data_IF_974285611114
#
_entry.id   IF_974285611114
#
_cell.length_a   1.000
_cell.length_b   1.000
_cell.length_c   1.000
_cell.angle_alpha   90.00
_cell.angle_beta   90.00
_cell.angle_gamma   90.00
#
_symmetry.space_group_name_H-M   'P 1'
#
loop_
_entity.id
_entity.type
_entity.pdbx_description
1 polymer ?
#
# COMPACT_ATOMS: atom_id res chain seq x y z
N UNK A 1 10.43 20.00 11.74
CA UNK A 1 9.11 20.67 10.47
C UNK A 1 8.32 19.29 10.67
N UNK A 2 6.91 20.11 9.72
CA UNK A 2 6.17 19.23 10.39
C UNK A 2 5.84 18.77 8.13
N UNK A 3 5.31 17.58 8.61
CA UNK A 3 5.07 17.01 6.50
C UNK A 3 3.87 17.57 6.44
N UNK A 4 3.73 18.06 5.00
CA UNK A 4 2.16 18.62 4.57
C UNK A 4 1.28 17.11 5.15
N UNK A 5 0.36 17.78 4.73
CA UNK A 5 -1.18 16.88 4.58
C UNK A 5 -1.21 15.59 3.74
N UNK A 6 -0.94 16.58 2.22
CA UNK A 6 -0.60 15.82 1.31
C UNK A 6 1.08 14.40 1.20
N UNK A 7 1.76 14.91 1.67
CA UNK A 7 3.02 13.97 2.33
C UNK A 7 2.35 12.39 3.37
N UNK A 8 1.62 13.44 4.24
CA UNK A 8 1.08 12.43 5.44
C UNK A 8 -0.08 11.70 4.18
N UNK A 9 -1.07 11.83 3.48
CA UNK A 9 -2.11 11.08 2.72
C UNK A 9 -0.96 10.10 1.34
N UNK A 10 0.24 10.41 1.17
CA UNK A 10 0.73 9.75 0.75
C UNK A 10 1.47 8.39 0.95
N UNK A 11 2.00 8.59 2.73
CA UNK A 11 2.63 7.71 3.52
C UNK A 11 1.86 7.21 3.48
N UNK A 12 0.20 7.03 3.85
CA UNK A 12 -1.13 6.38 4.32
C UNK A 12 -1.38 5.54 3.41
N UNK A 13 -1.11 5.70 2.14
CA UNK A 13 -1.92 5.25 0.76
C UNK A 13 -0.46 4.16 0.85
N UNK A 14 0.76 4.76 0.98
CA UNK A 14 1.48 3.70 0.23
C UNK A 14 1.87 2.22 1.62
N UNK A 15 1.59 2.64 2.65
CA UNK A 15 1.56 1.35 3.96
C UNK A 15 -0.02 0.93 3.65
N UNK A 16 -0.85 1.44 2.98
CA UNK A 16 -2.16 0.68 3.44
C UNK A 16 -1.92 -0.13 1.84
N UNK A 17 -1.25 -0.01 0.81
CA UNK A 17 -0.99 -0.56 -0.12
C UNK A 17 0.26 -1.88 0.17
N UNK A 18 1.18 -1.97 0.70
CA UNK A 18 1.65 -2.83 1.60
C UNK A 18 1.49 -3.58 1.93
N UNK A 19 0.99 -3.44 3.68
CA UNK A 19 0.46 -3.64 4.55
C UNK A 19 -1.03 -4.36 4.85
N UNK A 20 -1.84 -3.15 3.50
CA UNK A 20 -3.01 -3.50 3.70
C UNK A 20 -3.91 -3.26 5.04
N UNK A 21 -3.43 -2.45 5.77
CA UNK A 21 -3.31 -2.23 7.23
C UNK A 21 -3.12 -0.01 7.68
N UNK A 22 -3.59 0.03 8.67
CA UNK A 22 -3.65 1.57 8.93
C UNK A 22 -2.28 1.52 10.16
N UNK A 23 -1.07 2.75 9.56
CA UNK A 23 -0.01 2.76 10.48
C UNK A 23 -0.17 3.14 11.67
N UNK A 24 0.10 2.60 12.87
CA UNK A 24 -0.60 3.19 13.98
C UNK A 24 0.33 4.82 14.20
N UNK A 25 -0.76 5.25 15.15
CA UNK A 25 -0.07 7.33 15.38
C UNK A 25 1.39 7.62 15.55
N UNK A 26 1.90 6.41 16.32
CA UNK A 26 3.30 6.42 16.77
C UNK A 26 4.21 6.33 15.29
N UNK A 27 3.78 5.14 14.16
CA UNK A 27 4.31 5.17 13.12
C UNK A 27 4.37 5.76 12.02
N UNK A 28 3.22 6.41 12.19
CA UNK A 28 3.47 7.65 10.97
C UNK A 28 3.96 8.74 11.52
N UNK A 29 3.91 9.31 12.61
CA UNK A 29 4.53 9.94 12.95
C UNK A 29 6.38 10.05 13.18
N UNK A 30 6.49 8.74 13.15
CA UNK A 30 8.25 8.01 12.16
C UNK A 30 8.19 8.33 10.80
N UNK A 31 7.36 7.81 9.92
CA UNK A 31 7.62 7.90 8.75
C UNK A 31 7.33 9.39 8.21
N UNK A 32 6.63 10.03 8.96
CA UNK A 32 6.43 11.57 8.73
C UNK A 32 7.91 12.31 9.20
N UNK A 33 8.29 11.95 10.13
CA UNK A 33 10.04 12.32 10.86
C UNK A 33 11.42 11.90 9.25
N UNK A 34 10.70 11.15 8.83
CA UNK A 34 12.23 10.29 7.72
C UNK A 34 11.63 11.04 6.43
N UNK A 35 10.36 11.60 5.87
CA UNK A 35 9.95 12.56 5.24
C UNK A 35 10.54 13.87 5.22
N UNK A 36 9.73 14.13 6.40
CA UNK A 36 10.86 15.72 7.08
C UNK A 36 11.90 15.79 6.77
N UNK A 37 12.78 14.73 7.11
CA UNK A 37 13.99 14.90 7.28
C UNK A 37 14.96 14.44 5.89
N UNK A 38 13.88 14.55 4.37
CA UNK A 38 14.37 14.40 3.55
C UNK A 38 13.81 13.14 2.78
N UNK A 39 13.74 11.81 3.49
CA UNK A 39 13.39 10.72 2.54
C UNK A 39 12.08 10.66 1.87
N UNK A 40 12.51 10.63 0.02
CA UNK A 40 11.11 10.74 -0.66
C UNK A 40 9.93 9.04 -0.57
N UNK A 41 8.88 9.64 -0.67
CA UNK A 41 7.78 8.43 -0.74
C UNK A 41 7.85 7.20 -1.11
N UNK A 42 8.75 7.25 -2.19
CA UNK A 42 9.11 5.72 -2.93
C UNK A 42 10.20 5.42 -2.32
N UNK A 43 11.28 6.15 -1.32
CA UNK A 43 12.62 5.00 -1.16
C UNK A 43 11.93 4.54 0.18
N UNK A 44 10.74 5.38 1.29
CA UNK A 44 10.09 5.10 2.16
C UNK A 44 9.14 3.72 1.70
N UNK A 45 8.86 3.44 1.15
CA UNK A 45 7.96 2.41 0.07
C UNK A 45 8.85 1.15 -0.22
N UNK A 46 9.75 1.37 -0.91
CA UNK A 46 11.29 0.27 -0.84
C UNK A 46 11.45 -0.33 0.67
N UNK A 47 11.77 0.79 1.36
CA UNK A 47 12.45 0.58 2.71
C UNK A 47 11.50 -0.20 3.51
N UNK A 48 9.91 0.01 3.22
CA UNK A 48 9.25 -0.70 3.62
C UNK A 48 9.18 -1.97 3.50
N UNK A 49 9.20 -2.33 2.43
CA UNK A 49 8.84 -3.03 1.62
C UNK A 49 10.29 -4.27 1.61
N UNK A 50 11.27 -3.84 1.86
CA UNK A 50 12.46 -4.63 2.18
C UNK A 50 12.27 -5.05 3.91
N UNK A 51 11.47 -4.36 4.89
CA UNK A 51 11.24 -4.73 6.34
C UNK A 51 10.98 -6.28 6.79
N UNK A 52 11.67 -7.20 7.53
CA UNK A 52 11.12 -8.27 7.67
C UNK A 52 9.79 -8.17 8.34
N UNK A 53 9.09 -6.99 8.55
CA UNK A 53 7.41 -7.17 9.26
C UNK A 53 6.44 -7.47 7.63
N UNK A 54 6.93 -7.36 6.19
CA UNK A 54 6.47 -7.49 5.32
C UNK A 54 7.02 -8.46 4.17
N UNK A 55 8.77 -8.64 4.72
CA UNK A 55 8.96 -10.05 3.93
C UNK A 55 8.60 -11.03 4.70
N UNK A 56 8.69 -11.13 6.08
CA UNK A 56 8.47 -12.34 7.28
C UNK A 56 6.97 -12.09 7.53
N UNK A 57 6.61 -11.53 7.16
CA UNK A 57 5.06 -10.92 7.71
C UNK A 57 4.04 -11.64 7.05
N UNK A 58 4.11 -10.51 5.49
CA UNK A 58 3.19 -10.29 4.28
C UNK A 58 3.38 -11.24 3.64
N UNK A 59 4.79 -11.33 2.91
CA UNK A 59 5.55 -12.41 2.08
C UNK A 59 6.11 -13.90 2.82
N UNK A 60 5.61 -13.86 4.19
CA UNK A 60 6.26 -15.25 4.43
C UNK A 60 5.33 -16.59 3.71
N UNK A 61 6.72 -17.59 3.17
CA UNK A 61 6.60 -18.51 2.69
C UNK A 61 6.41 -18.16 1.08
N UNK A 62 5.86 -16.90 0.80
CA UNK A 62 5.28 -16.70 -0.70
C UNK A 62 6.67 -16.08 -1.61
N UNK A 63 7.46 -17.11 -1.73
CA UNK A 63 8.65 -16.75 -2.71
C UNK A 63 7.88 -16.78 -4.23
N UNK A 64 7.12 -17.48 -4.52
CA UNK A 64 6.70 -17.60 -6.45
C UNK A 64 5.59 -15.98 -6.52
N UNK A 65 6.32 -15.53 -7.81
CA UNK A 65 5.65 -14.57 -8.29
C UNK A 65 4.01 -14.64 -8.13
N UNK A 66 3.51 -15.95 -8.65
CA UNK A 66 2.43 -15.79 -8.53
C UNK A 66 1.46 -15.33 -6.82
N UNK A 67 2.44 -16.41 -6.09
CA UNK A 67 2.00 -16.03 -4.77
C UNK A 67 2.29 -14.70 -4.15
N UNK A 68 2.98 -13.72 -4.60
CA UNK A 68 3.33 -12.18 -4.18
C UNK A 68 2.00 -11.71 -5.00
N UNK A 69 2.15 -12.03 -6.19
CA UNK A 69 0.76 -11.39 -6.68
C UNK A 69 -0.52 -11.02 -5.81
N UNK A 70 -0.91 -12.26 -5.72
CA UNK A 70 -2.02 -12.72 -5.16
C UNK A 70 -1.87 -11.99 -3.84
N UNK A 71 -0.83 -11.94 -3.05
CA UNK A 71 -0.81 -10.94 -1.47
C UNK A 71 -1.09 -9.70 -2.16
N UNK A 72 -0.36 -9.19 -3.52
CA UNK A 72 -0.06 -7.36 -3.76
C UNK A 72 -2.04 -7.16 -4.24
N UNK A 73 -2.67 -8.18 -4.66
CA UNK A 73 -3.87 -8.23 -5.37
C UNK A 73 -4.93 -7.95 -4.32
N UNK A 74 -4.92 -8.96 -2.96
CA UNK A 74 -5.13 -8.61 -1.92
C UNK A 74 -5.68 -7.89 -1.16
N UNK A 75 -4.49 -6.70 -1.29
CA UNK A 75 -3.83 -6.14 0.20
C UNK A 75 -4.84 -4.61 -0.72
N UNK A 76 -5.04 -4.41 -2.17
CA UNK A 76 -5.59 -3.36 -2.93
C UNK A 76 -7.04 -4.03 -3.20
N UNK A 77 -7.95 -5.08 -2.94
CA UNK A 77 -8.85 -5.76 -2.88
C UNK A 77 -9.10 -6.08 -4.07
N UNK A 78 -8.53 -6.37 -5.23
CA UNK A 78 -8.62 -6.56 -6.35
C UNK A 78 -8.65 -8.24 -6.42
N UNK A 79 -9.14 -8.92 -7.39
CA UNK A 79 -8.98 -10.31 -7.56
C UNK A 79 -9.45 -10.95 -9.13
N UNK A 80 -8.55 -11.05 -10.21
CA UNK A 80 -8.48 -11.49 -11.42
C UNK A 80 -10.08 -12.11 -11.67
N UNK A 81 -10.49 -11.86 -12.85
CA UNK A 81 -11.57 -12.40 -13.28
C UNK A 81 -11.11 -13.46 -15.08
N UNK A 82 -12.55 -13.58 -15.43
CA UNK A 82 -12.49 -14.48 -16.19
C UNK A 82 -12.69 -12.95 -17.77
N UNK A 83 -12.93 -11.93 -17.10
CA UNK A 83 -12.42 -10.78 -17.69
C UNK A 83 -11.43 -10.04 -17.76
N UNK A 84 -10.65 -10.28 -19.03
CA UNK A 84 -9.19 -9.62 -19.39
C UNK A 84 -9.58 -8.13 -18.94
N UNK A 85 -10.72 -7.07 -19.52
CA UNK A 85 -10.56 -5.52 -19.25
C UNK A 85 -10.87 -5.77 -17.62
N UNK A 86 -11.42 -6.53 -16.93
CA UNK A 86 -11.39 -6.03 -15.80
C UNK A 86 -10.39 -5.57 -14.49
N UNK A 87 -10.76 -4.75 -13.35
CA UNK A 87 -9.14 -4.23 -12.60
C UNK A 87 -8.58 -5.14 -12.37
N UNK A 88 -9.24 -6.15 -11.43
CA UNK A 88 -8.48 -7.73 -11.46
C UNK A 88 -7.43 -8.47 -12.26
N UNK A 89 -7.78 -8.67 -13.66
CA UNK A 89 -6.90 -9.33 -14.26
C UNK A 89 -6.20 -8.33 -14.69
N UNK A 90 -5.85 -7.00 -15.34
CA UNK A 90 -5.28 -5.70 -15.38
C UNK A 90 -4.14 -6.09 -14.32
N UNK A 91 -4.44 -5.75 -12.79
CA UNK A 91 -3.79 -5.77 -11.85
C UNK A 91 -2.79 -6.94 -11.69
N UNK A 92 -3.61 -8.02 -11.88
CA UNK A 92 -2.42 -9.13 -11.49
C UNK A 92 -1.67 -9.17 -13.06
N UNK A 93 -1.57 -8.75 -14.03
CA UNK A 93 -0.83 -9.02 -15.37
C UNK A 93 0.09 -7.45 -15.03
N UNK A 94 -0.17 -6.65 -14.56
CA UNK A 94 0.59 -5.60 -14.02
C UNK A 94 1.80 -5.67 -12.81
N UNK A 95 1.25 -6.44 -11.62
CA UNK A 95 2.19 -7.31 -10.96
C UNK A 95 3.25 -8.22 -11.38
N UNK A 96 2.47 -8.52 -12.10
CA UNK A 96 3.57 -10.29 -12.50
C UNK A 96 4.47 -9.90 -13.62
N UNK A 97 4.68 -8.80 -14.60
CA UNK A 97 5.37 -8.20 -15.27
C UNK A 97 6.72 -7.33 -14.59
N UNK A 98 5.93 -6.69 -13.16
CA UNK A 98 6.92 -6.18 -12.87
C UNK A 98 7.60 -7.02 -12.25
N UNK A 99 7.19 -8.14 -11.22
CA UNK A 99 7.99 -8.87 -10.49
C UNK A 99 9.07 -9.51 -11.25
N UNK A 100 8.36 -9.86 -12.01
CA UNK A 100 9.79 -10.84 -13.47
C UNK A 100 10.44 -9.33 -13.82
N UNK A 101 10.26 -8.55 -13.70
CA UNK A 101 11.48 -7.28 -14.41
C UNK A 101 12.24 -7.03 -12.63
N UNK A 102 11.93 -7.61 -11.91
CA UNK A 102 12.95 -7.57 -10.81
C UNK A 102 12.84 -6.31 -9.93
N UNK A 103 11.74 -5.55 -10.20
CA UNK A 103 11.04 -4.62 -9.68
C UNK A 103 10.63 -4.44 -8.30
N UNK A 104 11.53 -3.52 -7.29
CA UNK A 104 11.11 -3.56 -5.79
C UNK A 104 9.82 -3.51 -5.74
N UNK A 105 9.39 -4.32 -4.38
CA UNK A 105 7.66 -4.07 -4.01
C UNK A 105 7.23 -2.69 -3.61
N UNK A 106 7.91 -1.65 -3.38
CA UNK A 106 8.02 -0.90 -2.98
C UNK A 106 7.53 0.33 -3.86
N UNK A 107 8.25 0.09 -4.78
CA UNK A 107 8.21 0.88 -5.99
C UNK A 107 7.00 0.09 -7.15
N UNK A 108 6.52 -1.05 -7.15
CA UNK A 108 5.94 -1.21 -7.39
C UNK A 108 4.23 -0.70 -6.96
N UNK A 109 4.10 -1.09 -5.62
CA UNK A 109 2.85 -0.39 -4.71
C UNK A 109 2.88 1.32 -4.73
N UNK A 110 3.88 1.86 -4.76
CA UNK A 110 3.97 3.45 -5.01
C UNK A 110 3.31 3.50 -6.94
N UNK A 111 3.91 3.02 -7.43
CA UNK A 111 3.34 3.34 -8.75
C UNK A 111 1.30 2.68 -8.88
N UNK A 112 0.88 1.59 -8.41
CA UNK A 112 -0.33 1.29 -8.29
C UNK A 112 -1.32 2.26 -7.85
N UNK A 113 -0.74 2.75 -6.98
CA UNK A 113 -0.98 3.76 -5.79
C UNK A 113 -1.71 5.26 -6.89
N UNK A 114 -0.23 4.85 -7.04
CA UNK A 114 -0.55 6.47 -7.82
C UNK A 114 -1.76 6.27 -9.02
N UNK A 115 -1.52 5.08 -9.92
CA UNK A 115 -2.09 4.41 -10.84
C UNK A 115 -3.90 4.68 -10.10
N UNK A 116 -3.91 4.15 -9.15
CA UNK A 116 -5.22 4.21 -8.62
C UNK A 116 -5.79 5.85 -8.40
N UNK A 117 -4.62 6.84 -7.71
CA UNK A 117 -5.35 7.86 -7.26
C UNK A 117 -5.29 8.70 -8.78
N UNK A 118 -5.41 8.20 -10.35
CA UNK A 118 -5.06 9.15 -11.24
C UNK A 118 -5.98 8.66 -12.08
N UNK A 119 -6.29 7.46 -12.12
CA UNK A 119 -7.01 6.67 -12.85
C UNK A 119 -8.64 7.19 -12.98
N UNK A 120 -9.57 7.20 -14.64
CA UNK A 120 -10.35 7.59 -14.34
C UNK A 120 -11.31 6.21 -14.46
N UNK A 121 -10.69 5.05 -14.92
CA UNK A 121 -11.66 3.60 -15.09
C UNK A 121 -12.30 3.32 -14.37
N UNK A 122 -13.17 3.18 -14.75
CA UNK A 122 -14.95 2.51 -14.29
C UNK A 122 -14.40 1.08 -13.46
N UNK A 123 -13.55 0.16 -13.63
CA UNK A 123 -12.94 -0.91 -13.28
C UNK A 123 -12.52 -0.88 -11.88
N UNK A 124 -11.68 0.48 -11.66
CA UNK A 124 -10.49 0.31 -10.69
C UNK A 124 -11.34 1.21 -9.59
N UNK A 125 -12.76 2.19 -9.85
CA UNK A 125 -13.28 2.33 -8.93
C UNK A 125 -13.49 2.15 -7.34
N UNK A 126 -13.68 0.85 -7.50
CA UNK A 126 -13.74 0.15 -6.41
C UNK A 126 -12.66 -0.19 -5.42
N UNK A 127 -11.18 -0.33 -6.27
CA UNK A 127 -10.18 -0.62 -5.86
C UNK A 127 -9.60 0.92 -5.00
N UNK A 128 -9.85 1.54 -5.66
CA UNK A 128 -10.02 3.63 -5.55
C UNK A 128 -10.52 3.83 -4.00
N UNK A 129 -11.93 3.62 -4.81
CA UNK A 129 -12.24 3.67 -3.40
C UNK A 129 -12.28 3.18 -2.07
N UNK A 130 -11.52 1.90 -2.27
CA UNK A 130 -11.08 0.95 -0.73
C UNK A 130 -10.08 1.80 -0.24
N UNK A 131 -8.94 1.95 -1.46
CA UNK A 131 -7.63 2.50 -0.66
C UNK A 131 -8.16 3.98 -0.12
N UNK A 132 -8.97 5.09 -0.47
CA UNK A 132 -9.23 5.86 -0.33
C UNK A 132 -9.83 6.20 1.31
N UNK A 133 -10.62 4.79 1.38
CA UNK A 133 -11.75 4.38 2.77
C UNK A 133 -10.59 3.88 3.61
N UNK A 134 -9.37 3.13 3.41
CA UNK A 134 -8.39 2.49 4.31
C UNK A 134 -7.28 4.10 4.59
N UNK A 135 -7.04 4.68 3.90
CA UNK A 135 -6.71 5.95 4.58
C UNK A 135 -7.17 7.49 5.23
N UNK A 136 -8.73 7.41 4.58
CA UNK A 136 -9.04 7.71 5.73
C UNK A 136 -9.90 7.63 7.48
N UNK A 137 -9.69 5.88 7.24
CA UNK A 137 -10.07 5.39 8.21
C UNK A 137 -8.19 5.43 8.91
N UNK A 138 -7.29 5.50 8.24
CA UNK A 138 -6.20 5.71 8.96
C UNK A 138 -5.69 6.93 9.55
N UNK A 139 -5.80 7.79 8.78
CA UNK A 139 -6.07 9.10 9.37
C UNK A 139 -6.44 9.61 10.65
N UNK A 140 -8.20 9.36 10.26
CA UNK A 140 -8.86 9.23 11.58
C UNK A 140 -8.19 8.79 12.97
N UNK A 141 -7.64 7.43 12.60
CA UNK A 141 -6.98 6.56 13.59
C UNK A 141 -5.87 7.25 14.56
N UNK A 142 -5.15 7.77 13.33
CA UNK A 142 -3.71 8.40 13.71
C UNK A 142 -4.27 10.19 14.75
N UNK A 143 -5.54 10.63 13.80
CA UNK A 143 -6.05 11.51 15.09
C UNK A 143 -6.46 11.45 16.29
N UNK A 144 -7.19 10.26 16.30
CA UNK A 144 -8.12 9.86 17.51
C UNK A 144 -6.97 8.98 18.79
N UNK A 145 -5.90 8.17 18.09
CA UNK A 145 -4.93 7.49 18.65
C UNK A 145 -3.80 8.25 18.75
N UNK A 146 -3.46 8.97 19.47
CA UNK A 146 -2.21 9.86 20.13
C UNK A 146 -1.32 8.80 21.05
N UNK A 147 -1.97 7.29 21.36
CA UNK A 147 -1.78 6.43 22.37
C UNK A 147 -1.01 4.82 21.98
N UNK A 148 -0.39 4.31 21.15
CA UNK A 148 0.22 2.82 20.88
C UNK A 148 -0.32 1.69 20.71
N UNK A 149 0.51 1.30 19.23
CA UNK A 149 0.65 -0.17 19.32
C UNK A 149 0.26 -0.21 17.43
N UNK A 150 0.36 -0.72 16.97
CA UNK A 150 0.25 -1.34 15.54
C UNK A 150 -0.76 -2.44 15.80
N UNK A 151 -2.00 -1.95 16.06
CA UNK A 151 -3.04 -2.71 16.25
C UNK A 151 -4.01 -3.13 14.33
N UNK A 152 -3.86 -3.96 13.66
CA UNK A 152 -4.43 -4.94 12.53
C UNK A 152 -5.77 -4.33 12.88
N UNK A 153 -6.07 -3.66 12.08
CA UNK A 153 -7.44 -3.61 12.35
C UNK A 153 -7.76 -4.66 11.28
N UNK A 154 -7.98 -5.77 11.61
CA UNK A 154 -9.27 -7.17 11.17
C UNK A 154 -10.20 -6.50 11.31
N UNK A 155 -11.39 -5.73 10.34
CA UNK A 155 -12.76 -5.90 10.18
C UNK A 155 -13.23 -4.83 9.78
N UNK A 156 -13.38 -4.89 8.25
CA UNK A 156 -14.48 -5.08 7.80
C UNK A 156 -14.25 -5.40 6.86
#
# INVERSE_FOLDING_TARGET
MAITSTQQTDILKVVAGLFNAAPGGSNLSELANLVAGGTSIRQLADDLAANTLFTNGILAGKVTVEDQVAVLMKNFGVTADSDSASAGSQAEAYFTQQIENNVGFGEIVYNAVTFLSTTTDAAFVTAKTLLDNKVLVSAAYSKTSSSSVWILCKKF
#
